data_IF_517274433586
#
_entry.id   IF_517274433586
#
_cell.length_a   1.000
_cell.length_b   1.000
_cell.length_c   1.000
_cell.angle_alpha   90.00
_cell.angle_beta   90.00
_cell.angle_gamma   90.00
#
_symmetry.space_group_name_H-M   'P 1'
#
loop_
_entity.id
_entity.type
_entity.pdbx_description
1 polymer ?
#
# COMPACT_ATOMS: atom_id res chain seq x y z
N UNK A 1 -17.07 5.07 -8.07
CA UNK A 1 -17.80 6.23 -7.52
C UNK A 1 -16.85 6.71 -6.11
N UNK A 2 -15.98 5.95 -5.12
CA UNK A 2 -15.09 6.27 -4.38
C UNK A 2 -14.30 7.55 -4.82
N UNK A 3 -13.15 6.58 -5.83
CA UNK A 3 -11.87 6.43 -5.99
C UNK A 3 -11.78 7.87 -6.61
N UNK A 4 -12.98 8.55 -7.74
CA UNK A 4 -13.39 9.72 -8.23
C UNK A 4 -13.42 10.78 -7.03
N UNK A 5 -14.08 10.74 -5.94
CA UNK A 5 -14.12 11.11 -4.71
C UNK A 5 -12.65 11.46 -4.30
N UNK A 6 -11.84 10.30 -4.21
CA UNK A 6 -10.50 10.29 -3.47
C UNK A 6 -9.51 11.28 -4.50
N UNK A 7 -9.69 11.60 -5.75
CA UNK A 7 -9.38 12.34 -6.68
C UNK A 7 -9.78 13.80 -6.82
N UNK A 8 -10.77 13.96 -6.14
CA UNK A 8 -11.74 15.12 -6.04
C UNK A 8 -11.26 15.90 -5.28
N UNK A 9 -10.71 14.92 -4.09
CA UNK A 9 -10.42 15.56 -2.50
C UNK A 9 -8.46 15.43 -2.49
N UNK A 10 -7.57 15.10 -3.30
CA UNK A 10 -6.35 15.17 -3.89
C UNK A 10 -6.08 16.07 -4.52
N UNK A 11 -6.62 16.32 -5.66
CA UNK A 11 -7.03 17.72 -6.41
C UNK A 11 -7.20 19.01 -6.25
N UNK A 12 -8.35 19.42 -4.72
CA UNK A 12 -8.41 20.27 -3.55
C UNK A 12 -7.03 20.52 -2.86
N UNK A 13 -6.73 19.07 -2.36
CA UNK A 13 -5.38 19.62 -2.01
C UNK A 13 -4.30 20.28 -2.31
N UNK A 14 -4.11 19.51 -3.68
CA UNK A 14 -3.10 19.75 -4.86
C UNK A 14 -2.93 21.42 -5.40
N UNK A 15 -4.35 21.59 -5.44
CA UNK A 15 -4.58 22.97 -5.72
C UNK A 15 -4.49 23.72 -4.55
N UNK A 16 -4.45 23.74 -3.26
CA UNK A 16 -4.60 24.59 -2.47
C UNK A 16 -2.80 24.71 -1.89
N UNK A 17 -2.15 23.97 -2.12
CA UNK A 17 -0.66 23.61 -2.13
C UNK A 17 -0.08 24.28 -2.82
N UNK A 18 -0.93 24.67 -4.37
CA UNK A 18 -0.12 25.06 -5.25
C UNK A 18 -0.57 27.02 -5.19
N UNK A 19 -1.94 27.21 -4.71
CA UNK A 19 -2.11 28.38 -4.51
C UNK A 19 -1.49 29.41 -3.18
N UNK A 20 -1.24 28.46 -2.07
CA UNK A 20 -1.15 28.89 -0.54
C UNK A 20 0.26 28.42 -0.52
N UNK A 21 1.49 29.00 -1.58
CA UNK A 21 2.59 28.28 -1.65
C UNK A 21 3.71 28.52 0.34
N UNK A 22 2.96 30.18 0.88
CA UNK A 22 3.93 30.06 1.63
C UNK A 22 2.92 29.38 3.22
N UNK A 23 2.29 28.74 3.14
CA UNK A 23 1.22 27.81 3.98
C UNK A 23 1.38 26.55 3.38
N UNK A 24 2.53 26.11 2.36
CA UNK A 24 3.05 24.57 2.06
C UNK A 24 2.93 23.70 3.44
N UNK A 25 3.64 24.00 4.25
CA UNK A 25 3.69 23.57 5.57
C UNK A 25 2.65 23.03 6.31
N UNK A 26 1.78 23.70 6.56
CA UNK A 26 0.63 23.94 7.69
C UNK A 26 -0.27 22.89 6.29
N UNK A 27 -0.80 22.95 5.29
CA UNK A 27 -1.41 22.28 4.02
C UNK A 27 -0.06 20.79 3.84
N UNK A 28 0.67 20.44 4.38
CA UNK A 28 1.34 19.01 4.55
C UNK A 28 1.39 18.71 5.62
N UNK A 29 0.69 18.94 6.86
CA UNK A 29 0.29 18.60 8.20
C UNK A 29 -0.81 17.45 7.62
N UNK A 30 -1.35 17.53 6.72
CA UNK A 30 -2.84 17.22 6.12
C UNK A 30 -2.29 15.52 5.64
N UNK A 31 -0.98 15.44 5.22
CA UNK A 31 -0.75 14.54 4.29
C UNK A 31 -1.09 13.02 5.54
N UNK A 32 -1.04 13.02 6.74
CA UNK A 32 -1.35 12.31 8.14
C UNK A 32 -2.79 12.12 7.86
N UNK A 33 -3.78 12.52 7.63
CA UNK A 33 -5.13 12.15 7.68
C UNK A 33 -5.45 12.12 6.41
N UNK A 34 -4.91 12.24 5.35
CA UNK A 34 -4.76 11.88 3.66
C UNK A 34 -4.29 9.87 4.13
N UNK A 35 -2.99 9.98 4.40
CA UNK A 35 -2.47 8.40 4.37
C UNK A 35 -3.75 7.62 5.49
N UNK A 36 -4.10 8.09 6.21
CA UNK A 36 -5.13 7.42 7.14
C UNK A 36 -6.49 7.00 6.80
N UNK A 37 -6.82 8.00 5.50
CA UNK A 37 -8.11 8.05 4.53
C UNK A 37 -7.60 7.05 3.57
N UNK A 38 -6.26 6.65 2.90
CA UNK A 38 -6.28 5.76 1.96
C UNK A 38 -6.28 4.29 2.41
N UNK A 39 -5.30 4.27 3.53
CA UNK A 39 -5.29 2.86 4.75
C UNK A 39 -6.96 2.24 5.18
N UNK A 40 -7.68 3.19 5.28
CA UNK A 40 -8.83 2.73 6.11
C UNK A 40 -9.38 2.52 4.51
N UNK A 41 -9.79 2.77 3.35
CA UNK A 41 -10.14 2.36 2.24
C UNK A 41 -9.31 1.36 1.63
N UNK A 42 -7.96 1.02 1.27
CA UNK A 42 -7.67 -0.27 1.22
C UNK A 42 -7.63 -1.03 2.02
N UNK A 43 -7.40 -0.97 3.42
CA UNK A 43 -7.02 -2.20 4.73
C UNK A 43 -8.55 -2.99 4.94
N UNK A 44 -9.79 -1.84 4.91
CA UNK A 44 -11.10 -2.63 5.61
C UNK A 44 -11.47 -2.80 4.25
N UNK A 45 -11.38 -2.88 2.80
CA UNK A 45 -11.85 -3.50 1.62
C UNK A 45 -12.68 -4.82 2.28
N UNK A 46 -13.65 -4.68 1.36
CA UNK A 46 -14.32 -6.24 1.07
C UNK A 46 -13.35 -6.84 0.42
N UNK A 47 -13.19 -8.54 0.69
CA UNK A 47 -12.70 -9.70 -0.22
C UNK A 47 -13.11 -9.30 -1.75
N UNK A 48 -14.45 -8.87 -2.20
CA UNK A 48 -14.66 -8.79 -3.41
C UNK A 48 -13.82 -7.41 -4.33
N UNK A 49 -13.43 -6.62 -3.76
CA UNK A 49 -12.76 -5.38 -4.11
C UNK A 49 -11.31 -5.67 -4.86
N UNK A 50 -11.03 -6.34 -5.68
CA UNK A 50 -9.42 -6.39 -6.74
C UNK A 50 -9.79 -8.48 -7.06
N UNK A 51 -9.57 -8.13 -8.35
CA UNK A 51 -9.37 -9.47 -9.15
C UNK A 51 -8.77 -10.62 -8.26
N UNK A 52 -7.74 -10.59 -8.06
CA UNK A 52 -6.88 -11.76 -7.50
C UNK A 52 -7.16 -12.03 -5.82
N UNK A 53 -7.61 -10.90 -5.32
CA UNK A 53 -7.94 -11.15 -3.96
C UNK A 53 -8.78 -12.09 -2.96
N UNK A 54 -9.80 -13.10 -3.68
CA UNK A 54 -10.42 -14.30 -3.57
C UNK A 54 -9.27 -15.10 -4.10
N UNK A 55 -8.05 -15.54 -4.45
CA UNK A 55 -6.90 -16.49 -4.29
C UNK A 55 -6.32 -16.00 -3.25
N UNK A 56 -6.02 -14.72 -2.39
CA UNK A 56 -5.44 -14.88 -1.56
C UNK A 56 -6.00 -14.63 -0.12
N UNK A 57 -7.87 -14.53 -0.11
CA UNK A 57 -8.20 -15.03 0.74
C UNK A 57 -8.28 -16.58 1.39
N UNK A 58 -8.31 -17.33 -0.30
CA UNK A 58 -8.52 -18.73 -0.16
C UNK A 58 -7.54 -19.67 0.42
N UNK A 59 -6.18 -19.17 0.03
CA UNK A 59 -4.77 -19.49 0.72
C UNK A 59 -5.47 -19.38 2.37
N UNK A 60 -5.23 -18.14 2.46
CA UNK A 60 -5.36 -17.93 3.60
C UNK A 60 -6.02 -18.80 4.98
N UNK A 61 -7.40 -19.18 4.08
CA UNK A 61 -7.99 -19.48 4.76
C UNK A 61 -7.76 -21.30 4.71
N UNK A 62 -7.47 -21.61 3.58
CA UNK A 62 -7.01 -23.09 3.36
C UNK A 62 -5.38 -23.21 4.16
N UNK A 63 -4.77 -22.52 4.27
CA UNK A 63 -3.73 -22.86 5.41
C UNK A 63 -4.07 -22.63 7.11
N UNK A 64 -5.13 -22.74 7.48
CA UNK A 64 -5.72 -22.79 8.83
C UNK A 64 -5.41 -24.36 9.03
N UNK A 65 -5.25 -25.51 8.35
CA UNK A 65 -5.48 -26.71 9.04
C UNK A 65 -4.27 -27.63 9.40
N UNK A 66 -3.26 -26.68 9.04
CA UNK A 66 -1.52 -27.38 9.45
C UNK A 66 -0.53 -26.18 10.20
N UNK A 67 0.16 -26.83 11.30
CA UNK A 67 1.37 -26.35 11.56
C UNK A 67 2.57 -26.50 10.35
N UNK A 68 3.16 -25.19 10.45
CA UNK A 68 3.99 -25.73 9.92
C UNK A 68 5.35 -26.37 9.44
N UNK A 69 5.11 -27.08 8.28
CA UNK A 69 6.37 -27.98 7.89
C UNK A 69 6.91 -27.14 7.18
N UNK A 70 8.08 -26.56 7.58
CA UNK A 70 8.72 -25.84 7.18
C UNK A 70 9.51 -26.40 5.46
N UNK A 71 9.34 -27.54 5.22
CA UNK A 71 9.36 -28.37 4.15
C UNK A 71 8.31 -27.88 3.05
N UNK A 72 7.02 -27.83 3.40
CA UNK A 72 6.16 -27.01 2.65
C UNK A 72 6.12 -25.50 2.16
N UNK A 73 7.10 -24.52 3.01
CA UNK A 73 6.97 -23.30 2.95
C UNK A 73 7.61 -23.28 1.20
N UNK A 74 8.77 -24.54 0.95
CA UNK A 74 9.64 -24.14 0.02
C UNK A 74 8.91 -24.73 -1.58
N UNK A 75 8.03 -25.14 -1.39
CA UNK A 75 7.60 -25.94 -1.81
C UNK A 75 6.00 -25.00 -2.41
N UNK A 76 5.66 -24.05 -2.13
CA UNK A 76 4.70 -22.72 -2.26
C UNK A 76 5.26 -22.64 -3.91
N UNK A 77 3.76 -22.33 -4.55
CA UNK A 77 3.60 -21.45 -6.00
C UNK A 77 4.06 -20.28 -5.47
N UNK A 78 3.71 -19.40 -4.14
CA UNK A 78 3.90 -18.37 -4.10
C UNK A 78 5.21 -18.13 -3.06
N UNK A 79 6.19 -16.95 -3.25
CA UNK A 79 7.19 -16.26 -3.09
C UNK A 79 7.07 -16.45 -1.81
N UNK A 80 8.53 -17.01 -0.90
CA UNK A 80 8.54 -16.91 0.30
C UNK A 80 8.36 -15.87 1.60
N UNK A 81 8.29 -14.58 0.95
CA UNK A 81 8.64 -13.30 2.29
C UNK A 81 6.51 -13.14 2.34
N UNK A 82 5.59 -14.21 0.81
CA UNK A 82 4.26 -13.98 0.84
C UNK A 82 3.96 -15.01 2.05
N UNK A 83 4.24 -16.39 2.07
CA UNK A 83 4.22 -17.21 2.49
C UNK A 83 4.82 -17.31 3.80
N UNK A 84 5.39 -16.73 4.35
CA UNK A 84 6.19 -16.39 5.82
C UNK A 84 4.83 -14.56 6.53
N UNK A 85 4.76 -14.25 5.66
CA UNK A 85 3.89 -13.10 5.77
C UNK A 85 2.29 -13.80 6.65
N UNK A 86 1.89 -14.41 5.19
CA UNK A 86 0.67 -15.46 5.36
C UNK A 86 0.65 -16.07 6.79
N UNK A 87 2.03 -16.98 7.13
CA UNK A 87 1.81 -17.63 8.37
C UNK A 87 1.98 -16.80 9.62
N UNK A 88 2.75 -15.93 9.71
CA UNK A 88 2.63 -14.97 10.71
C UNK A 88 1.32 -14.42 11.12
N UNK A 89 0.56 -13.63 10.32
CA UNK A 89 -0.44 -12.99 10.81
C UNK A 89 -1.60 -13.83 10.87
N UNK A 90 -1.71 -15.28 10.31
CA UNK A 90 -2.43 -16.52 10.72
C UNK A 90 -2.31 -16.96 12.26
N UNK A 91 -0.93 -17.06 12.71
CA UNK A 91 -0.48 -17.17 13.99
C UNK A 91 -1.36 -16.05 15.10
N UNK A 92 -1.92 -15.18 14.53
CA UNK A 92 -2.33 -13.97 15.27
C UNK A 92 -4.30 -13.93 15.23
N UNK A 93 -4.11 -14.37 13.96
CA UNK A 93 -5.62 -14.08 14.10
C UNK A 93 -6.11 -15.11 12.60
N UNK A 94 -7.48 -15.48 12.65
CA UNK A 94 -8.20 -16.29 11.43
C UNK A 94 -8.57 -15.49 10.59
N UNK A 95 -9.08 -13.48 10.88
CA UNK A 95 -9.09 -12.68 10.24
C UNK A 95 -8.64 -12.45 8.87
N UNK A 96 -8.94 -12.85 7.55
CA UNK A 96 -8.38 -12.35 6.51
C UNK A 96 -7.96 -10.98 6.27
N UNK A 97 -9.29 -9.75 7.16
CA UNK A 97 -9.04 -8.67 6.66
C UNK A 97 -7.73 -8.29 7.74
N UNK A 98 -7.26 -8.56 8.71
CA UNK A 98 -6.09 -8.20 9.12
C UNK A 98 -4.58 -8.49 8.14
N UNK A 99 -4.48 -9.68 7.80
CA UNK A 99 -3.72 -9.69 6.21
C UNK A 99 -3.73 -8.72 5.64
N UNK A 100 -5.06 -8.52 4.87
CA UNK A 100 -5.28 -6.84 3.89
C UNK A 100 -4.73 -5.75 4.59
N UNK A 101 -5.01 -5.20 5.62
CA UNK A 101 -5.04 -4.01 6.52
C UNK A 101 -3.32 -3.85 6.75
N UNK A 102 -2.21 -5.08 7.21
CA UNK A 102 -1.03 -4.67 7.29
C UNK A 102 -0.58 -4.71 5.33
N UNK A 103 -0.81 -5.81 4.80
CA UNK A 103 -0.30 -5.44 3.26
C UNK A 103 -0.49 -3.83 3.14
N UNK A 104 -1.93 -3.38 2.76
CA UNK A 104 -1.94 -2.10 2.78
C UNK A 104 -0.97 -1.21 3.49
N UNK A 105 -1.19 -1.35 4.94
CA UNK A 105 -0.55 -0.12 5.34
C UNK A 105 1.34 -0.21 5.10
N UNK A 106 2.00 -1.18 5.26
CA UNK A 106 3.16 -1.44 4.64
C UNK A 106 3.39 -0.85 3.43
N UNK A 107 2.76 -1.08 2.22
CA UNK A 107 2.61 -0.38 1.08
C UNK A 107 2.42 0.78 0.74
N UNK A 108 1.04 1.52 1.31
CA UNK A 108 1.19 2.96 1.86
C UNK A 108 1.74 3.89 2.50
N UNK A 109 2.57 2.92 3.40
CA UNK A 109 3.66 3.65 4.01
C UNK A 109 4.31 4.12 3.68
N UNK A 110 5.30 3.03 2.64
CA UNK A 110 6.06 3.61 1.73
C UNK A 110 6.24 4.37 0.79
N UNK A 111 5.08 4.15 0.05
CA UNK A 111 4.39 5.29 -1.30
C UNK A 111 4.42 6.69 -0.84
N UNK A 112 3.39 7.12 0.79
CA UNK A 112 3.52 8.49 1.13
C UNK A 112 5.03 8.37 1.70
N UNK A 113 5.62 8.14 2.70
CA UNK A 113 7.05 8.42 2.74
C UNK A 113 8.01 8.97 1.81
N UNK A 114 7.82 7.98 1.04
CA UNK A 114 8.68 8.13 -0.02
C UNK A 114 8.35 9.52 -1.03
N UNK A 115 7.22 9.43 -1.38
CA UNK A 115 6.78 10.86 -2.38
C UNK A 115 6.51 12.13 -1.41
N UNK A 116 6.34 11.83 0.15
CA UNK A 116 6.56 13.05 0.86
C UNK A 116 8.26 13.75 0.66
N UNK A 117 9.28 12.50 0.69
CA UNK A 117 10.24 12.92 0.54
C UNK A 117 10.93 13.61 -0.54
N UNK A 118 10.43 13.18 -1.67
CA UNK A 118 10.67 13.41 -3.20
C UNK A 118 10.22 14.48 -3.70
N UNK A 119 9.07 14.49 -3.24
CA UNK A 119 7.58 15.75 -4.21
C UNK A 119 8.19 16.97 -3.86
N UNK A 120 7.85 17.96 -4.90
CA UNK A 120 7.77 19.53 -4.81
C UNK A 120 6.51 19.82 -3.88
N UNK A 121 5.74 18.87 -4.95
CA UNK A 121 3.67 18.70 -3.89
C UNK A 121 3.48 17.24 -4.00
N UNK A 122 3.42 16.97 -2.94
CA UNK A 122 2.94 15.75 -2.64
C UNK A 122 1.63 14.78 -3.13
N UNK A 123 0.59 16.45 -2.71
CA UNK A 123 -0.46 16.03 -3.31
C UNK A 123 -1.16 15.62 -4.57
N UNK A 124 0.20 16.31 -5.86
CA UNK A 124 0.21 16.03 -7.09
C UNK A 124 0.50 14.92 -7.51
N UNK A 125 1.68 14.42 -6.61
CA UNK A 125 2.38 12.87 -6.84
C UNK A 125 1.32 11.74 -6.37
N UNK A 126 0.17 12.03 -4.95
CA UNK A 126 -0.68 11.24 -4.78
C UNK A 126 -2.01 10.79 -6.01
N UNK A 127 -2.01 11.84 -6.95
CA UNK A 127 -2.92 12.49 -8.11
C UNK A 127 -2.15 10.83 -8.96
N UNK A 128 -0.88 11.74 -9.16
CA UNK A 128 -0.48 10.61 -10.21
C UNK A 128 -0.63 9.06 -9.87
N UNK A 129 0.17 8.85 -8.77
CA UNK A 129 -0.34 7.26 -7.78
C UNK A 129 -1.47 6.49 -7.81
N UNK A 130 -2.71 7.42 -8.09
CA UNK A 130 -3.85 7.00 -7.83
C UNK A 130 -4.41 6.75 -9.16
N UNK A 131 -4.11 7.87 -9.92
CA UNK A 131 -4.93 8.00 -11.29
C UNK A 131 -4.08 7.32 -12.54
N UNK A 132 -2.94 8.00 -13.22
CA UNK A 132 -2.42 8.13 -13.85
C UNK A 132 -1.24 6.92 -14.37
N UNK A 133 -0.58 7.06 -12.71
CA UNK A 133 0.20 5.29 -12.91
C UNK A 133 -0.60 4.57 -12.46
N UNK A 134 -1.99 4.86 -11.32
CA UNK A 134 -2.77 3.79 -11.58
C UNK A 134 -2.49 2.64 -10.44
N UNK A 135 -1.46 2.91 -9.71
CA UNK A 135 -0.39 1.94 -8.41
C UNK A 135 -1.45 1.64 -7.28
N UNK A 136 -1.99 2.60 -6.81
CA UNK A 136 -2.97 2.05 -5.90
C UNK A 136 -4.03 1.90 -6.59
N UNK A 137 -3.97 1.73 -7.24
CA UNK A 137 -5.54 1.05 -7.83
C UNK A 137 -5.01 -0.73 -8.01
N UNK A 138 -3.57 -1.09 -8.60
CA UNK A 138 -3.28 -1.99 -8.74
C UNK A 138 -2.81 -2.56 -7.29
N UNK A 139 -2.39 -1.93 -6.21
CA UNK A 139 -2.27 -2.65 -4.81
C UNK A 139 -3.19 -3.69 -4.65
N UNK A 140 -4.62 -2.97 -5.02
CA UNK A 140 -5.65 -3.11 -4.58
C UNK A 140 -5.85 -5.04 -4.68
N UNK A 141 -5.73 -5.23 -5.91
CA UNK A 141 -5.88 -6.53 -6.66
C UNK A 141 -4.22 -7.23 -6.36
N UNK A 142 -3.30 -6.49 -6.60
CA UNK A 142 -2.03 -7.25 -6.77
C UNK A 142 -1.44 -7.29 -5.36
N UNK A 143 -1.79 -7.31 -4.12
CA UNK A 143 -1.10 -6.74 -2.81
C UNK A 143 0.36 -7.41 -2.29
N UNK A 144 0.42 -8.70 -3.02
CA UNK A 144 2.14 -9.00 -3.02
C UNK A 144 3.03 -7.90 -3.91
N UNK A 145 2.70 -8.02 -5.57
CA UNK A 145 3.03 -7.30 -6.25
C UNK A 145 3.42 -5.42 -5.85
N UNK A 146 2.37 -5.03 -5.58
CA UNK A 146 2.33 -3.76 -5.10
C UNK A 146 3.17 -3.87 -3.77
N UNK A 147 2.78 -4.68 -2.96
CA UNK A 147 4.26 -4.22 -2.01
C UNK A 147 5.48 -4.50 -2.25
N UNK A 148 5.81 -5.18 -3.30
CA UNK A 148 7.15 -5.65 -3.86
C UNK A 148 7.53 -4.71 -4.66
N UNK A 149 6.56 -3.70 -5.10
CA UNK A 149 7.39 -2.44 -6.29
C UNK A 149 7.29 -1.27 -5.43
N UNK A 150 6.64 -1.45 -3.76
CA UNK A 150 6.97 -0.32 -2.91
C UNK A 150 7.86 -0.26 -2.12
N UNK A 151 8.65 -1.59 -1.61
CA UNK A 151 10.02 -1.60 -1.19
C UNK A 151 11.33 -1.21 -2.54
N UNK A 152 10.70 -1.92 -3.89
CA UNK A 152 11.89 -1.44 -4.97
C UNK A 152 11.62 0.18 -4.82
N UNK A 153 10.46 1.08 -4.90
CA UNK A 153 10.81 1.97 -4.93
C UNK A 153 11.14 3.09 -3.36
N UNK A 154 11.40 2.09 -2.15
CA UNK A 154 11.98 2.62 -1.15
C UNK A 154 13.70 2.37 -1.69
N UNK A 155 14.01 1.43 -1.94
CA UNK A 155 15.37 1.25 -2.68
C UNK A 155 15.70 1.77 -3.41
N UNK A 156 15.22 2.63 -4.35
CA UNK A 156 15.44 3.43 -5.19
C UNK A 156 15.50 4.88 -4.76
N UNK A 157 14.95 5.11 -3.53
CA UNK A 157 14.74 6.47 -2.78
C UNK A 157 16.34 6.57 -1.93
N UNK A 158 16.29 5.35 -1.24
CA UNK A 158 17.82 4.97 -0.84
C UNK A 158 19.45 5.28 -1.76
N UNK A 159 19.33 4.64 -2.60
CA UNK A 159 20.11 4.73 -2.94
C UNK A 159 20.42 5.85 -3.95
N UNK A 160 19.43 7.16 -4.64
CA UNK A 160 19.56 7.77 -5.49
C UNK A 160 19.50 9.35 -4.04
N UNK A 161 19.33 9.38 -2.82
CA UNK A 161 19.91 9.76 -1.63
C UNK A 161 20.97 10.15 -1.67
N UNK A 162 22.19 8.33 -1.19
CA UNK A 162 23.21 8.28 -1.39
C UNK A 162 23.90 8.10 -2.64
N UNK A 163 23.91 9.54 -3.44
CA UNK A 163 25.01 9.82 -4.09
C UNK A 163 26.45 9.83 -3.35
N UNK A 164 27.05 9.03 -2.93
CA UNK A 164 28.18 8.43 -2.81
C UNK A 164 28.50 6.37 -2.38
N UNK A 165 28.27 6.36 -3.33
CA UNK A 165 29.29 5.01 -3.01
C UNK A 165 30.62 5.40 -3.27
#
# INVERSE_FOLDING_TARGET
MIYILMFMYLTFLAFLSFYFEERKREINFLIFPTFIFFLLFDGLRKSSVGGDLSVYVSVFEQNALKLPELSKIFKSRFELGYVFSNQLIRSLTENYSFLLFVFAFLTLWIWFYVLHKYSKNVYMSLIIYLSSLGMFLYSLSNIRQGLAVAFGFLGFYFLSEEKKI
#
